data_IF_862842160334
#
_entry.id   IF_862842160334
#
_cell.length_a   1.000
_cell.length_b   1.000
_cell.length_c   1.000
_cell.angle_alpha   90.00
_cell.angle_beta   90.00
_cell.angle_gamma   90.00
#
_symmetry.space_group_name_H-M   'P 1'
#
loop_
_entity.id
_entity.type
_entity.pdbx_description
1 polymer ?
#
# COMPACT_ATOMS: atom_id res chain seq x y z
N UNK A 1 50.78 53.00 7.90
CA UNK A 1 49.07 53.34 8.41
C UNK A 1 48.32 52.30 7.15
N UNK A 2 48.67 50.77 7.72
CA UNK A 2 47.98 50.05 6.96
C UNK A 2 46.59 49.60 6.98
N UNK A 3 45.71 49.82 6.32
CA UNK A 3 44.44 49.50 6.67
C UNK A 3 43.95 47.55 5.96
N UNK A 4 43.68 47.27 6.91
CA UNK A 4 43.69 46.01 7.06
C UNK A 4 42.10 45.76 6.52
N UNK A 5 41.56 45.63 5.68
CA UNK A 5 40.27 45.16 4.98
C UNK A 5 39.91 43.78 5.25
N UNK A 6 39.21 43.08 6.35
CA UNK A 6 39.22 41.80 6.51
C UNK A 6 37.92 41.64 5.80
N UNK A 7 38.08 40.98 4.64
CA UNK A 7 37.08 40.49 3.52
C UNK A 7 36.57 39.38 4.60
N UNK A 8 35.25 39.29 4.80
CA UNK A 8 34.33 38.27 5.54
C UNK A 8 33.65 37.47 4.49
N UNK A 9 34.21 36.03 3.89
CA UNK A 9 33.81 35.52 2.99
C UNK A 9 32.70 34.66 3.60
N UNK A 10 31.61 34.97 3.41
CA UNK A 10 30.56 34.37 3.97
C UNK A 10 29.85 33.63 3.02
N UNK A 11 30.49 32.26 2.99
CA UNK A 11 30.44 30.99 2.56
C UNK A 11 28.68 30.43 2.89
N UNK A 12 28.01 30.97 1.55
CA UNK A 12 26.56 30.73 1.63
C UNK A 12 26.30 29.14 1.28
N UNK A 13 26.84 27.96 2.11
CA UNK A 13 26.72 26.87 1.97
C UNK A 13 24.87 26.20 1.64
N UNK A 14 24.73 26.44 0.28
CA UNK A 14 23.05 26.30 -0.39
C UNK A 14 22.90 24.30 0.04
N UNK A 15 22.48 24.58 1.35
CA UNK A 15 22.13 22.81 1.33
C UNK A 15 21.01 22.53 0.03
N UNK A 16 21.55 21.96 -0.32
CA UNK A 16 21.05 21.30 -1.47
C UNK A 16 20.08 20.07 -0.87
N UNK A 17 18.89 20.28 -0.38
CA UNK A 17 17.81 18.91 -0.07
C UNK A 17 17.44 18.15 -1.06
N UNK A 18 18.34 16.82 -1.29
CA UNK A 18 17.33 16.00 -2.08
C UNK A 18 16.77 15.77 -1.73
N UNK A 19 15.16 15.85 -2.67
CA UNK A 19 14.00 15.17 -2.14
C UNK A 19 14.05 13.31 -2.99
N UNK A 20 14.06 13.23 -1.67
CA UNK A 20 13.88 11.34 -2.14
C UNK A 20 12.83 10.74 -2.62
N UNK A 21 12.50 10.33 -3.59
CA UNK A 21 11.34 9.99 -4.08
C UNK A 21 10.67 9.13 -2.83
N UNK A 22 9.27 9.05 -3.00
CA UNK A 22 8.40 8.84 -2.24
C UNK A 22 8.37 7.39 -1.71
N UNK A 23 8.64 6.52 -2.43
CA UNK A 23 8.70 5.02 -2.09
C UNK A 23 10.23 4.91 -1.53
N UNK A 24 11.21 5.45 -1.16
CA UNK A 24 12.93 5.67 -0.37
C UNK A 24 12.10 6.10 0.57
N UNK A 25 11.27 6.65 1.00
CA UNK A 25 10.87 7.24 2.27
C UNK A 25 9.92 6.21 3.46
N UNK A 26 9.42 4.47 2.94
CA UNK A 26 8.78 3.78 3.46
C UNK A 26 9.92 3.00 4.34
N UNK A 27 9.50 3.34 5.31
CA UNK A 27 11.03 2.59 6.17
C UNK A 27 10.53 1.06 6.27
N UNK A 28 11.61 0.02 6.59
CA UNK A 28 11.07 -1.16 6.95
C UNK A 28 10.24 -1.78 7.81
N UNK A 29 10.04 -0.62 8.88
CA UNK A 29 8.64 -1.13 9.80
C UNK A 29 7.57 -0.37 9.11
N UNK A 30 7.68 0.26 8.61
CA UNK A 30 5.91 0.22 7.69
C UNK A 30 5.50 -0.92 6.29
N UNK A 31 6.99 -1.09 5.87
CA UNK A 31 6.67 -2.57 5.03
C UNK A 31 5.90 -3.34 5.53
N UNK A 32 6.73 -3.41 6.76
CA UNK A 32 6.21 -4.82 7.73
C UNK A 32 4.56 -4.62 8.38
N UNK A 33 4.42 -3.23 8.48
CA UNK A 33 3.32 -3.30 9.06
C UNK A 33 2.19 -3.06 7.64
N UNK A 34 1.86 -2.62 6.74
CA UNK A 34 1.62 -2.55 5.40
C UNK A 34 1.17 -4.21 4.71
N UNK A 35 2.75 -4.73 4.89
CA UNK A 35 2.42 -6.39 4.73
C UNK A 35 1.10 -7.06 5.87
N UNK A 36 1.64 -6.77 7.41
CA UNK A 36 0.35 -7.10 8.68
C UNK A 36 -0.82 -7.01 8.07
N UNK A 37 -1.35 -5.78 7.56
CA UNK A 37 -2.69 -5.76 7.65
C UNK A 37 -3.35 -6.29 6.09
N UNK A 38 -2.16 -6.16 5.49
CA UNK A 38 -2.97 -7.08 4.13
C UNK A 38 -2.96 -8.55 4.48
N UNK A 39 -1.90 -9.30 4.94
CA UNK A 39 -2.43 -10.45 5.35
C UNK A 39 -3.38 -10.76 6.36
N UNK A 40 -3.53 -10.11 7.38
CA UNK A 40 -4.71 -10.01 8.18
C UNK A 40 -6.02 -9.85 8.02
N UNK A 41 -6.20 -9.19 6.88
CA UNK A 41 -7.44 -9.48 5.97
C UNK A 41 -7.77 -10.18 5.24
N UNK A 42 -6.60 -11.20 4.52
CA UNK A 42 -7.23 -12.23 4.18
C UNK A 42 -7.51 -13.44 4.68
N UNK A 43 -6.80 -13.45 5.85
CA UNK A 43 -6.67 -14.48 7.18
C UNK A 43 -8.23 -13.92 7.64
N UNK A 44 -8.73 -13.18 7.62
CA UNK A 44 -10.07 -12.85 7.79
C UNK A 44 -11.07 -12.65 7.15
N UNK A 45 -10.82 -12.85 5.52
CA UNK A 45 -11.62 -13.61 4.66
C UNK A 45 -11.46 -15.00 5.07
N UNK A 46 -10.12 -15.83 5.04
CA UNK A 46 -10.83 -17.48 5.04
C UNK A 46 -11.39 -17.92 6.09
N UNK A 47 -11.54 -17.25 7.16
CA UNK A 47 -12.31 -17.63 8.55
C UNK A 47 -14.02 -16.52 7.71
N UNK A 48 -14.30 -15.91 6.91
CA UNK A 48 -15.21 -15.19 6.76
C UNK A 48 -15.72 -14.15 8.05
N UNK A 49 -14.47 -13.38 8.59
CA UNK A 49 -15.02 -12.96 9.67
C UNK A 49 -14.85 -11.54 9.11
N UNK A 50 -15.98 -10.84 8.33
CA UNK A 50 -16.11 -9.97 7.72
C UNK A 50 -16.04 -8.70 9.47
N UNK A 51 -16.51 -8.55 10.23
CA UNK A 51 -15.79 -7.31 10.91
C UNK A 51 -14.24 -7.41 11.10
N UNK A 52 -14.03 -8.08 11.15
CA UNK A 52 -12.22 -8.01 10.94
C UNK A 52 -11.61 -7.34 9.87
N UNK A 53 -11.76 -8.52 8.92
CA UNK A 53 -11.56 -7.93 7.61
C UNK A 53 -11.56 -6.26 7.08
N UNK A 54 -12.89 -6.10 7.71
CA UNK A 54 -13.27 -4.62 7.44
C UNK A 54 -12.39 -3.70 8.07
N UNK A 55 -12.40 -4.08 9.59
CA UNK A 55 -11.51 -3.47 10.38
C UNK A 55 -10.17 -2.93 9.58
N UNK A 56 -9.41 -3.63 8.60
CA UNK A 56 -8.09 -3.71 8.06
C UNK A 56 -8.80 -2.68 6.96
N UNK A 57 -9.58 -2.02 6.68
CA UNK A 57 -10.00 -1.16 5.43
C UNK A 57 -9.94 0.30 6.02
N UNK A 58 -9.43 1.43 5.34
CA UNK A 58 -9.42 2.83 5.62
C UNK A 58 -10.38 3.38 5.91
N UNK A 59 -10.89 4.47 6.79
CA UNK A 59 -11.72 4.96 7.06
C UNK A 59 -12.50 5.52 5.89
N UNK A 60 -11.65 5.83 4.80
CA UNK A 60 -13.02 5.98 3.62
C UNK A 60 -13.65 4.89 2.61
N UNK A 61 -12.74 3.97 2.81
CA UNK A 61 -13.64 2.45 2.40
C UNK A 61 -14.27 2.13 3.27
N UNK A 62 -14.29 2.20 4.76
CA UNK A 62 -15.35 1.94 5.38
C UNK A 62 -16.80 2.66 5.63
N UNK A 63 -16.40 3.90 5.20
CA UNK A 63 -17.65 5.39 4.72
C UNK A 63 -18.51 4.61 3.32
N UNK A 64 -17.48 4.13 2.37
CA UNK A 64 -17.60 3.86 0.74
C UNK A 64 -19.05 2.70 1.30
N UNK A 65 -18.81 1.80 1.67
CA UNK A 65 -19.33 0.32 1.92
C UNK A 65 -20.27 0.61 3.14
N UNK A 66 -20.43 1.62 3.97
CA UNK A 66 -21.46 1.64 5.26
C UNK A 66 -20.70 0.34 6.53
N UNK A 67 -20.99 -1.00 6.05
CA UNK A 67 -20.90 -2.28 6.78
C UNK A 67 -19.69 -2.98 6.50
N UNK A 68 -19.96 -3.95 7.32
CA UNK A 68 -18.85 -5.25 6.97
C UNK A 68 -19.86 -6.21 6.07
N UNK A 69 -21.23 -6.28 6.57
CA UNK A 69 -21.71 -7.13 5.62
C UNK A 69 -21.79 -6.71 3.87
N UNK A 70 -21.80 -5.61 3.52
CA UNK A 70 -21.44 -4.88 1.96
C UNK A 70 -20.72 -4.93 1.57
N UNK A 71 -19.53 -4.55 2.66
CA UNK A 71 -18.20 -5.08 2.27
C UNK A 71 -17.66 -6.42 1.72
N UNK A 72 -18.25 -7.14 2.89
CA UNK A 72 -18.03 -9.07 2.67
C UNK A 72 -18.94 -9.57 1.03
N UNK A 73 -19.90 -8.81 0.89
CA UNK A 73 -20.76 -9.50 -0.25
C UNK A 73 -20.03 -8.53 -1.59
N UNK A 74 -19.72 -7.44 -1.55
CA UNK A 74 -18.67 -7.05 -2.62
C UNK A 74 -17.15 -7.75 -2.88
N UNK A 75 -16.96 -8.27 -1.48
CA UNK A 75 -15.34 -9.02 -1.93
C UNK A 75 -15.36 -10.22 -2.02
N UNK A 76 -16.76 -10.85 -2.06
CA UNK A 76 -16.62 -12.53 -2.49
C UNK A 76 -17.65 -12.10 -4.01
N UNK A 77 -18.54 -11.20 -4.37
CA UNK A 77 -19.00 -11.33 -5.86
C UNK A 77 -17.40 -10.73 -6.73
N UNK A 78 -16.94 -9.84 -6.52
CA UNK A 78 -15.81 -8.89 -7.07
C UNK A 78 -14.35 -9.44 -7.19
N UNK A 79 -13.91 -9.90 -6.05
CA UNK A 79 -12.61 -9.90 -5.31
C UNK A 79 -11.95 -11.58 -5.24
N UNK A 80 -12.79 -12.58 -5.92
CA UNK A 80 -12.50 -13.63 -4.88
C UNK A 80 -11.32 -14.05 -5.86
N UNK A 81 -9.74 -13.50 -6.44
CA UNK A 81 -8.43 -14.02 -6.21
C UNK A 81 -8.16 -13.76 -5.21
N UNK A 82 -8.66 -12.60 -4.16
CA UNK A 82 -7.82 -12.08 -2.51
C UNK A 82 -8.74 -12.78 -1.35
N UNK A 83 -10.23 -13.29 -2.24
CA UNK A 83 -10.96 -13.50 -0.81
C UNK A 83 -10.39 -15.05 -0.34
N UNK A 84 -10.33 -15.98 -1.92
CA UNK A 84 -9.93 -17.35 -1.28
C UNK A 84 -8.77 -17.77 -2.47
N UNK A 85 -7.22 -16.98 -2.15
CA UNK A 85 -6.26 -17.24 -2.89
C UNK A 85 -5.55 -18.82 -2.48
N UNK A 86 -5.26 -19.38 -3.53
CA UNK A 86 -4.33 -20.72 -3.76
C UNK A 86 -2.66 -19.36 -3.16
N UNK A 87 -2.73 -18.85 -4.20
CA UNK A 87 -0.74 -18.14 -3.46
C UNK A 87 -1.03 -16.84 -3.45
N UNK A 88 -0.40 -15.79 -2.60
CA UNK A 88 -0.42 -14.49 -2.20
C UNK A 88 1.05 -14.62 -2.05
N UNK A 89 1.59 -13.85 -2.90
CA UNK A 89 3.34 -13.36 -2.73
C UNK A 89 3.35 -11.87 -3.07
N UNK A 90 3.74 -11.31 -1.88
CA UNK A 90 4.28 -9.92 -1.86
C UNK A 90 5.18 -9.75 -2.59
N UNK A 91 5.33 -8.91 -3.73
CA UNK A 91 6.16 -8.37 -4.89
C UNK A 91 6.63 -6.47 -3.93
N UNK A 92 7.13 -5.79 -4.70
CA UNK A 92 7.67 -4.51 -4.32
C UNK A 92 6.00 -3.67 -4.16
N UNK A 93 6.64 -2.50 -3.08
CA UNK A 93 5.77 -1.63 -3.14
C UNK A 93 6.15 -0.16 -4.17
N UNK A 94 5.09 0.17 -4.59
CA UNK A 94 5.79 1.45 -6.28
C UNK A 94 4.42 2.25 -5.46
N UNK A 95 4.45 3.60 -6.28
CA UNK A 95 3.91 4.31 -6.17
C UNK A 95 2.55 4.58 -7.00
N UNK A 96 1.51 4.40 -7.17
CA UNK A 96 -0.06 4.75 -7.97
C UNK A 96 -0.65 5.69 -7.67
N UNK A 97 -0.83 6.79 -8.31
CA UNK A 97 -1.66 7.79 -7.89
C UNK A 97 -1.41 8.48 -6.89
N UNK A 98 -0.05 9.01 -6.65
CA UNK A 98 0.69 9.25 -5.44
C UNK A 98 0.32 8.69 -4.40
N UNK A 99 0.01 7.64 -4.05
CA UNK A 99 -0.42 6.94 -3.16
C UNK A 99 0.54 5.42 -2.85
N UNK A 100 1.33 5.05 -1.98
CA UNK A 100 2.08 4.29 -1.56
C UNK A 100 0.55 2.65 -1.56
N UNK A 101 1.70 1.79 -2.38
CA UNK A 101 0.79 0.48 -3.01
C UNK A 101 1.47 -0.40 -3.09
N UNK A 102 1.02 -1.73 -2.17
CA UNK A 102 1.46 -2.48 -2.19
C UNK A 102 1.25 -3.88 -3.42
N UNK A 103 1.92 -4.14 -3.96
CA UNK A 103 1.88 -5.36 -5.28
C UNK A 103 1.83 -6.02 -4.86
N UNK A 104 0.81 -7.43 -5.07
CA UNK A 104 0.71 -8.72 -4.61
C UNK A 104 0.41 -9.62 -5.91
N UNK A 105 1.28 -10.99 -5.98
CA UNK A 105 1.11 -11.85 -6.96
C UNK A 105 -0.15 -12.94 -6.40
N UNK A 106 -1.06 -13.04 -7.23
CA UNK A 106 -2.42 -13.64 -6.39
C UNK A 106 -2.58 -14.85 -7.40
N UNK A 107 -2.60 -16.11 -7.25
CA UNK A 107 -3.46 -17.41 -7.66
C UNK A 107 -4.88 -17.53 -7.08
N UNK A 108 -6.04 -17.07 -7.71
CA UNK A 108 -7.47 -17.29 -7.29
C UNK A 108 -7.47 -18.53 -7.30
N UNK A 109 -8.84 -19.09 -7.37
CA UNK A 109 -9.16 -20.44 -6.84
C UNK A 109 -9.61 -20.68 -8.36
N UNK A 110 -9.91 -19.84 -9.13
CA UNK A 110 -9.80 -20.64 -10.37
C UNK A 110 -8.52 -21.03 -11.39
N UNK A 111 -7.31 -21.20 -10.43
CA UNK A 111 -5.88 -20.94 -10.79
C UNK A 111 -5.52 -19.93 -11.72
N UNK A 112 -6.10 -18.91 -11.85
CA UNK A 112 -5.22 -17.69 -12.76
C UNK A 112 -4.41 -16.77 -12.23
N UNK A 113 -3.36 -16.55 -12.46
CA UNK A 113 -2.43 -15.55 -11.81
C UNK A 113 -3.00 -14.02 -12.16
N UNK A 114 -3.20 -13.36 -10.96
CA UNK A 114 -3.47 -11.49 -11.50
C UNK A 114 -2.36 -11.08 -10.26
N UNK A 115 -2.06 -10.31 -10.69
CA UNK A 115 -1.71 -8.99 -9.74
C UNK A 115 -2.57 -8.27 -9.19
N UNK A 116 -2.78 -7.92 -7.41
CA UNK A 116 -3.14 -6.95 -6.92
C UNK A 116 -2.69 -6.03 -6.11
N UNK A 117 -3.23 -4.18 -6.33
CA UNK A 117 -2.60 -3.68 -6.27
C UNK A 117 -3.53 -2.92 -4.98
N UNK A 118 -2.89 -2.93 -3.93
CA UNK A 118 -3.06 -2.53 -2.57
C UNK A 118 -2.57 -0.97 -2.50
N UNK A 119 -3.56 0.13 -2.81
CA UNK A 119 -3.34 1.54 -2.19
C UNK A 119 -3.15 0.88 -0.96
N UNK A 120 -2.37 2.04 0.05
CA UNK A 120 -2.60 2.45 1.40
C UNK A 120 -2.86 3.63 1.87
N UNK A 121 -3.18 4.02 3.29
CA UNK A 121 -3.81 4.77 3.83
C UNK A 121 -2.35 5.03 5.18
N UNK A 122 -1.73 5.57 5.64
CA UNK A 122 -1.44 5.98 6.70
C UNK A 122 -1.88 6.70 7.47
N UNK A 123 -2.54 6.37 8.85
CA UNK A 123 -3.69 7.15 9.72
C UNK A 123 -2.65 8.02 10.58
N UNK A 124 -3.21 8.65 10.93
CA UNK A 124 -2.95 9.79 12.08
C UNK A 124 -1.76 9.19 13.01
N UNK A 125 -1.82 8.17 13.88
CA UNK A 125 -1.04 7.30 14.80
C UNK A 125 -0.21 6.59 14.56
N UNK A 126 0.33 6.63 12.80
CA UNK A 126 1.19 5.60 12.23
C UNK A 126 0.91 4.27 11.74
N UNK A 127 -0.14 3.61 12.06
CA UNK A 127 -0.75 2.64 11.66
C UNK A 127 -1.24 2.66 10.09
N UNK A 128 -1.06 1.34 9.22
CA UNK A 128 -1.23 0.98 7.79
C UNK A 128 -3.32 0.62 7.81
N UNK A 129 -3.74 1.28 6.95
CA UNK A 129 -4.66 0.70 6.59
C UNK A 129 -4.96 0.37 4.86
N UNK A 130 -5.99 -0.35 4.52
CA UNK A 130 -6.02 -0.71 3.25
C UNK A 130 -6.92 0.54 2.67
N UNK A 131 -6.78 1.07 1.49
CA UNK A 131 -7.80 2.20 0.86
C UNK A 131 -8.33 1.70 -0.20
N UNK A 132 -7.57 0.49 -0.96
CA UNK A 132 -8.56 -0.19 -2.00
C UNK A 132 -7.63 -1.37 -2.35
N UNK A 133 -8.21 -1.97 -3.27
CA UNK A 133 -7.44 -3.33 -3.87
C UNK A 133 -8.13 -3.23 -5.50
N UNK A 134 -6.85 -3.18 -6.45
CA UNK A 134 -7.28 -3.45 -7.83
C UNK A 134 -6.94 -4.42 -8.02
N UNK A 135 -7.61 -5.33 -9.27
CA UNK A 135 -6.81 -6.61 -9.45
C UNK A 135 -6.94 -6.25 -10.85
N UNK A 136 -5.71 -7.20 -11.44
CA UNK A 136 -5.09 -7.17 -12.97
C UNK A 136 -4.63 -7.79 -13.23
N UNK A 137 -5.27 -8.47 -14.76
CA UNK A 137 -4.83 -9.66 -15.23
C UNK A 137 -3.24 -9.51 -15.53
N UNK A 138 -2.26 -10.56 -15.86
CA UNK A 138 -0.97 -9.84 -16.20
C UNK A 138 -1.14 -9.74 -17.62
N UNK A 139 -0.22 -8.88 -17.72
CA UNK A 139 0.25 -8.98 -19.42
C UNK A 139 0.38 -9.44 -20.23
N UNK A 140 -0.27 -10.63 -21.23
CA UNK A 140 0.17 -11.37 -22.03
C UNK A 140 0.99 -10.71 -22.74
N UNK A 141 2.19 -11.03 -22.06
CA UNK A 141 3.74 -11.33 -23.21
C UNK A 141 3.35 -12.65 -24.42
N UNK A 142 2.71 -11.98 -25.35
CA UNK A 142 2.33 -12.11 -26.83
C UNK A 142 3.94 -12.26 -26.76
N UNK A 143 4.64 -13.29 -27.15
CA UNK A 143 6.23 -13.91 -27.58
C UNK A 143 5.72 -13.73 -29.06
#
# INVERSE_FOLDING_TARGET
MSRMVLRFLVLLGTMLALALPAQAQVSAADRTAIRDAIEGQVEAFRRDDGAAAFGYASPDIQRLFGTAETFMDTVRQGYRPVYRPQVFEFREIVTLNGMVTQKVHVIGPDGRPVTAFYPMAQQPDGSWRIEGCILQAPEDHQA
#
